data_IF_888889522657
#
_entry.id   IF_888889522657
#
_cell.length_a   1.000
_cell.length_b   1.000
_cell.length_c   1.000
_cell.angle_alpha   90.00
_cell.angle_beta   90.00
_cell.angle_gamma   90.00
#
_symmetry.space_group_name_H-M   'P 1'
#
loop_
_entity.id
_entity.type
_entity.pdbx_description
1 polymer ?
#
# COMPACT_ATOMS: atom_id res chain seq x y z
N UNK A 1 11.03 64.88 51.07
CA UNK A 1 10.13 64.09 50.69
C UNK A 1 10.11 63.42 49.62
N UNK A 2 10.24 63.75 49.00
CA UNK A 2 10.12 63.22 47.30
C UNK A 2 10.98 62.54 46.69
N UNK A 3 11.85 62.19 46.84
CA UNK A 3 12.84 61.35 46.60
C UNK A 3 12.86 59.88 46.93
N UNK A 4 12.50 59.61 48.06
CA UNK A 4 12.13 58.31 48.65
C UNK A 4 11.41 57.69 48.16
N UNK A 5 10.04 58.02 47.48
CA UNK A 5 8.59 57.09 46.82
C UNK A 5 9.54 57.21 44.98
N UNK A 6 9.84 58.29 44.53
CA UNK A 6 10.31 57.95 42.95
C UNK A 6 10.96 57.02 42.96
N UNK A 7 11.96 56.45 43.80
CA UNK A 7 13.36 54.98 44.09
C UNK A 7 12.35 53.58 43.72
N UNK A 8 11.58 53.49 45.29
CA UNK A 8 10.46 52.80 45.59
C UNK A 8 9.66 52.16 44.17
N UNK A 9 9.06 53.31 43.38
CA UNK A 9 8.42 53.15 42.87
C UNK A 9 8.90 52.69 41.52
N UNK A 10 10.20 52.89 40.99
CA UNK A 10 11.19 52.57 39.89
C UNK A 10 11.63 50.59 40.33
N UNK A 11 11.45 50.65 41.72
CA UNK A 11 11.86 49.42 41.68
C UNK A 11 10.77 48.26 41.37
N UNK A 12 10.07 48.83 42.10
CA UNK A 12 8.29 47.78 41.87
C UNK A 12 8.36 47.78 40.52
N UNK A 13 8.20 49.00 39.90
CA UNK A 13 8.19 48.76 38.28
C UNK A 13 8.98 47.91 37.63
N UNK A 14 10.06 47.77 38.04
CA UNK A 14 10.96 47.14 37.43
C UNK A 14 10.94 45.12 38.02
N UNK A 15 10.63 45.12 39.34
CA UNK A 15 10.04 43.32 39.67
C UNK A 15 9.10 43.63 39.10
N UNK A 16 7.66 44.35 38.30
CA UNK A 16 6.77 43.81 38.06
C UNK A 16 7.08 43.46 36.49
N UNK A 17 7.69 43.91 35.98
CA UNK A 17 8.38 43.74 34.29
C UNK A 17 8.98 42.83 33.97
N UNK A 18 10.00 41.98 35.37
CA UNK A 18 10.51 40.89 35.00
C UNK A 18 9.82 39.83 35.50
N UNK A 19 8.81 40.11 36.50
CA UNK A 19 7.48 38.44 36.82
C UNK A 19 6.78 38.08 35.30
N UNK A 20 6.49 39.90 34.40
CA UNK A 20 5.90 39.97 33.41
C UNK A 20 6.47 38.89 32.14
N UNK A 21 8.12 39.26 32.33
CA UNK A 21 8.67 38.97 31.41
C UNK A 21 8.99 36.91 31.68
N UNK A 22 9.23 36.93 32.74
CA UNK A 22 9.27 35.24 33.05
C UNK A 22 7.84 34.89 33.06
N UNK A 23 6.77 34.86 33.04
CA UNK A 23 5.35 34.67 32.43
C UNK A 23 5.08 34.43 31.48
N UNK A 24 5.54 35.35 30.45
CA UNK A 24 5.95 35.40 28.57
C UNK A 24 6.52 34.36 28.36
N UNK A 25 7.55 34.09 29.28
CA UNK A 25 8.20 33.08 28.64
C UNK A 25 8.11 31.84 28.94
N UNK A 26 7.85 31.79 30.23
CA UNK A 26 7.08 30.07 30.64
C UNK A 26 5.77 30.01 29.60
N UNK A 27 4.63 30.91 29.67
CA UNK A 27 3.42 30.72 28.39
C UNK A 27 4.52 30.42 27.09
N UNK A 28 4.87 31.28 26.45
CA UNK A 28 5.65 30.96 25.16
C UNK A 28 6.57 29.40 25.35
N UNK A 29 7.02 29.14 26.50
CA UNK A 29 7.29 27.83 26.18
C UNK A 29 6.74 26.72 26.66
N UNK A 30 5.69 26.40 27.35
CA UNK A 30 4.47 25.98 27.23
C UNK A 30 4.10 26.24 25.87
N UNK A 31 3.70 26.76 25.27
CA UNK A 31 3.18 26.67 23.70
C UNK A 31 3.79 26.07 22.98
N UNK A 32 4.81 26.53 23.11
CA UNK A 32 5.59 25.99 21.91
C UNK A 32 6.03 24.33 22.26
N UNK A 33 6.16 24.40 23.25
CA UNK A 33 6.23 22.43 23.48
C UNK A 33 4.86 21.65 23.08
N UNK A 34 3.61 22.70 23.58
CA UNK A 34 2.31 21.93 22.95
C UNK A 34 2.32 21.88 21.23
N UNK A 35 2.39 22.92 20.55
CA UNK A 35 2.74 22.58 19.29
C UNK A 35 3.84 21.67 18.86
N UNK A 36 5.08 21.21 19.35
CA UNK A 36 5.83 20.29 19.14
C UNK A 36 5.57 18.97 19.38
N UNK A 37 4.64 18.60 20.57
CA UNK A 37 4.20 17.64 20.83
C UNK A 37 2.45 16.99 20.16
N UNK A 38 2.57 18.24 19.58
CA UNK A 38 1.06 18.11 18.49
C UNK A 38 1.28 17.53 17.28
N UNK A 39 2.31 17.76 16.85
CA UNK A 39 3.07 17.00 15.59
C UNK A 39 4.01 15.48 15.69
N UNK A 40 3.51 14.86 16.44
CA UNK A 40 4.02 13.48 16.55
C UNK A 40 2.99 12.94 16.12
N UNK A 41 3.09 12.56 14.50
CA UNK A 41 2.41 11.95 14.19
C UNK A 41 2.59 10.22 14.17
N UNK A 42 1.36 9.67 15.23
CA UNK A 42 1.55 8.39 15.51
C UNK A 42 1.58 7.24 14.10
N UNK A 43 1.61 5.92 14.12
CA UNK A 43 1.93 5.09 12.44
C UNK A 43 1.40 4.10 13.29
N UNK A 44 -0.16 3.60 12.06
CA UNK A 44 -0.85 2.25 12.48
C UNK A 44 0.00 1.34 11.45
N UNK A 45 0.18 0.12 11.83
CA UNK A 45 0.71 -0.81 10.86
C UNK A 45 -0.01 -2.10 10.83
N UNK A 46 -0.60 -2.79 9.58
CA UNK A 46 -1.68 -3.43 9.87
C UNK A 46 -1.01 -4.52 8.61
N UNK A 47 -0.88 -5.56 9.23
CA UNK A 47 -0.78 -7.08 8.40
C UNK A 47 -1.01 -8.42 7.78
N UNK A 48 -0.98 -8.88 6.96
CA UNK A 48 -1.74 -10.34 6.88
C UNK A 48 -0.64 -11.48 6.53
N UNK A 49 -1.57 -12.29 7.06
CA UNK A 49 -0.40 -13.96 7.08
C UNK A 49 -0.72 -14.45 5.83
N UNK A 50 -0.54 -15.72 5.42
CA UNK A 50 -0.71 -16.67 4.57
C UNK A 50 -2.19 -17.00 4.10
N UNK A 51 -3.06 -16.56 3.07
CA UNK A 51 -4.48 -16.66 3.37
C UNK A 51 -5.29 -15.95 3.55
N UNK A 52 -4.63 -15.18 4.04
CA UNK A 52 -5.34 -14.10 5.13
C UNK A 52 -5.96 -12.95 4.69
N UNK A 53 -7.01 -12.24 4.86
CA UNK A 53 -7.60 -11.24 3.84
C UNK A 53 -7.84 -10.41 5.22
N UNK A 54 -7.84 -8.68 5.11
CA UNK A 54 -8.57 -8.01 6.35
C UNK A 54 -8.31 -6.54 5.69
N UNK A 55 -9.89 -6.45 5.58
CA UNK A 55 -10.71 -5.18 6.01
C UNK A 55 -10.27 -3.92 7.13
N UNK A 56 -9.92 -2.97 6.61
CA UNK A 56 -8.92 -1.62 7.32
C UNK A 56 -10.30 -0.31 7.26
N UNK A 57 -10.59 0.44 8.17
CA UNK A 57 -11.33 1.62 7.86
C UNK A 57 -10.07 2.15 8.64
N UNK A 58 -9.48 3.53 6.97
CA UNK A 58 -8.65 4.69 7.28
C UNK A 58 -9.33 6.04 7.78
N UNK A 59 -8.57 6.45 8.77
CA UNK A 59 -8.96 7.44 9.57
C UNK A 59 -9.95 8.40 8.81
N UNK A 60 -9.49 8.52 7.27
CA UNK A 60 -10.31 9.25 6.30
C UNK A 60 -11.89 9.12 5.77
N UNK A 61 -12.30 7.66 6.67
CA UNK A 61 -13.21 7.24 5.71
C UNK A 61 -12.98 6.40 4.79
N UNK A 62 -11.65 6.07 4.29
CA UNK A 62 -11.26 5.11 3.16
C UNK A 62 -11.40 3.88 3.64
N UNK A 63 -12.28 3.09 2.94
CA UNK A 63 -11.75 1.10 2.79
C UNK A 63 -10.31 0.77 2.48
N UNK A 64 -10.14 0.29 3.21
CA UNK A 64 -8.76 -0.83 2.56
C UNK A 64 -9.41 -2.43 2.23
N UNK A 65 -8.84 -3.21 1.35
CA UNK A 65 -8.84 -4.56 1.90
C UNK A 65 -7.74 -5.22 1.33
N UNK A 66 -6.82 -5.63 2.39
CA UNK A 66 -5.41 -6.05 2.27
C UNK A 66 -6.24 -7.18 1.80
N UNK A 67 -4.80 -7.89 0.66
CA UNK A 67 -4.80 -9.56 0.01
C UNK A 67 -3.59 -10.17 1.03
N UNK A 68 -3.20 -11.31 1.12
CA UNK A 68 -2.61 -12.50 1.70
C UNK A 68 -1.24 -11.50 1.44
N UNK A 69 -0.03 -11.84 2.67
CA UNK A 69 1.03 -11.35 2.82
C UNK A 69 1.67 -10.16 2.20
N UNK A 70 0.64 -9.38 2.83
CA UNK A 70 0.70 -8.17 2.60
C UNK A 70 0.38 -6.65 4.09
N UNK A 71 1.71 -5.33 3.52
CA UNK A 71 1.21 -4.26 5.05
C UNK A 71 0.74 -3.34 4.84
N UNK A 72 0.19 -2.63 5.42
CA UNK A 72 0.21 -1.52 5.43
C UNK A 72 0.68 -0.25 6.65
N UNK A 73 1.01 0.64 6.30
CA UNK A 73 1.69 1.49 6.90
C UNK A 73 0.51 3.19 7.26
N UNK A 74 0.01 3.67 7.81
CA UNK A 74 -0.74 5.31 7.92
C UNK A 74 -0.52 5.65 8.95
N UNK A 75 -1.04 7.44 9.39
CA UNK A 75 -0.90 7.82 10.22
C UNK A 75 -2.65 7.51 10.96
N UNK A 76 -2.46 7.55 11.91
CA UNK A 76 -3.45 7.59 12.93
C UNK A 76 -4.62 8.82 12.48
N UNK A 77 -3.89 10.05 12.16
CA UNK A 77 -4.69 11.13 11.61
C UNK A 77 -3.66 11.80 10.49
N UNK A 78 -4.71 12.13 9.18
CA UNK A 78 -4.02 12.45 8.31
C UNK A 78 -3.72 14.16 8.62
N UNK A 79 -2.72 14.68 8.08
CA UNK A 79 -2.51 16.32 8.56
C UNK A 79 -1.95 16.99 7.22
N UNK A 80 -1.63 18.13 6.99
CA UNK A 80 -0.88 18.57 5.67
C UNK A 80 -2.06 18.93 4.76
N UNK A 81 -1.11 18.41 3.56
CA UNK A 81 -2.33 18.70 2.27
C UNK A 81 -2.05 17.51 1.27
N UNK A 82 -1.95 15.99 2.01
CA UNK A 82 -2.01 14.54 1.20
C UNK A 82 -2.07 13.82 2.34
N UNK A 83 -3.45 12.79 2.02
CA UNK A 83 -3.56 11.18 2.67
C UNK A 83 -2.60 10.43 2.27
N UNK A 84 -1.09 10.00 3.16
CA UNK A 84 -0.67 9.06 2.39
C UNK A 84 -0.40 7.52 3.11
N UNK A 85 -0.78 6.90 2.53
CA UNK A 85 -0.14 5.41 3.00
C UNK A 85 0.48 4.76 2.34
N UNK A 86 1.66 4.21 3.07
CA UNK A 86 2.70 3.16 2.61
C UNK A 86 2.07 1.32 2.20
N UNK A 87 2.04 0.69 1.28
CA UNK A 87 1.81 -0.40 0.66
C UNK A 87 2.91 -1.22 0.45
N UNK A 88 3.20 -2.61 1.29
CA UNK A 88 3.89 -3.30 0.61
C UNK A 88 2.82 -5.24 0.37
N UNK A 89 2.61 -5.35 -0.42
CA UNK A 89 1.80 -6.25 -1.43
C UNK A 89 0.54 -5.78 -2.18
N UNK A 90 -0.20 -6.30 -1.63
CA UNK A 90 -1.83 -6.08 -2.81
C UNK A 90 -2.90 -5.47 -1.47
N UNK A 91 -3.52 -4.17 -2.23
CA UNK A 91 -4.65 -4.03 -1.33
C UNK A 91 -5.86 -3.51 -2.60
N UNK A 92 -6.97 -3.27 -2.56
CA UNK A 92 -7.93 -2.63 -2.76
C UNK A 92 -8.32 -1.48 -2.33
N UNK A 93 -8.55 -0.72 -2.46
CA UNK A 93 -8.82 0.98 -1.95
C UNK A 93 -9.71 1.46 -2.88
N UNK A 94 -11.22 1.60 -1.53
CA UNK A 94 -12.44 2.61 -1.71
C UNK A 94 -11.75 3.88 -1.26
N UNK A 95 -11.93 4.73 -1.85
CA UNK A 95 -11.08 6.06 -1.35
C UNK A 95 -12.47 6.80 -1.34
N UNK A 96 -12.28 7.19 -0.24
CA UNK A 96 -13.43 8.72 0.55
C UNK A 96 -12.92 10.10 -0.40
N UNK A 97 -13.97 10.44 -0.72
CA UNK A 97 -13.41 11.47 -1.98
C UNK A 97 -12.99 12.97 -1.30
N UNK A 98 -11.79 13.30 -1.81
CA UNK A 98 -11.54 14.98 -1.29
C UNK A 98 -10.30 15.48 -1.85
N UNK A 99 -11.46 16.44 -2.93
CA UNK A 99 -10.55 16.94 -4.41
C UNK A 99 -9.16 17.94 -3.36
N UNK A 100 -9.47 18.64 -2.11
CA UNK A 100 -8.42 19.18 -1.89
C UNK A 100 -7.21 18.62 -0.85
N UNK A 101 -7.20 17.24 -0.53
CA UNK A 101 -6.23 16.69 0.09
C UNK A 101 -5.98 14.94 -0.60
N UNK A 102 -5.46 15.09 -1.74
CA UNK A 102 -5.12 14.11 -2.23
C UNK A 102 -4.70 12.86 -1.24
N UNK A 103 -5.27 11.66 -1.88
CA UNK A 103 -5.18 10.38 -1.47
C UNK A 103 -3.68 9.94 -2.23
N UNK A 104 -2.75 8.84 -1.13
CA UNK A 104 -1.34 8.75 -2.27
C UNK A 104 -1.15 6.87 -1.35
N UNK A 105 -0.95 6.22 -2.15
CA UNK A 105 -0.26 5.02 -1.57
C UNK A 105 1.11 4.86 -2.33
N UNK A 106 2.16 4.72 -1.35
CA UNK A 106 3.40 4.51 -1.57
C UNK A 106 3.80 2.78 -1.14
N UNK A 107 4.67 2.64 -2.69
CA UNK A 107 5.01 1.77 -2.63
C UNK A 107 6.82 1.67 -3.11
N UNK A 108 7.36 0.93 -2.93
CA UNK A 108 8.83 0.45 -3.20
C UNK A 108 9.12 0.50 -4.55
N UNK A 109 7.99 0.69 -5.77
CA UNK A 109 8.09 0.33 -7.00
C UNK A 109 7.43 1.99 -7.39
N UNK A 110 6.41 2.45 -7.21
CA UNK A 110 5.54 3.42 -7.79
C UNK A 110 4.64 4.37 -6.63
N UNK A 111 4.35 5.55 -6.71
CA UNK A 111 3.46 5.84 -6.39
C UNK A 111 1.91 5.58 -6.64
N UNK A 112 0.90 5.87 -6.05
CA UNK A 112 -0.33 6.08 -6.79
C UNK A 112 -1.07 6.78 -5.68
N UNK A 113 -1.59 8.26 -7.16
CA UNK A 113 -2.59 9.60 -6.48
C UNK A 113 -3.89 9.29 -7.04
N UNK A 114 -4.63 9.80 -6.47
CA UNK A 114 -6.24 9.68 -6.39
C UNK A 114 -6.86 10.53 -5.58
N UNK A 115 -8.02 11.43 -5.90
CA UNK A 115 -8.82 12.26 -5.08
C UNK A 115 -10.05 11.62 -4.35
N UNK A 116 -10.67 10.49 -5.03
CA UNK A 116 -11.61 9.51 -4.78
C UNK A 116 -11.94 8.46 -5.74
N UNK A 117 -11.66 7.54 -5.53
CA UNK A 117 -11.39 6.36 -6.73
C UNK A 117 -11.50 5.26 -5.91
N UNK A 118 -12.16 3.70 -6.72
CA UNK A 118 -11.84 2.55 -6.19
C UNK A 118 -10.49 1.47 -7.55
N UNK A 119 -9.79 1.06 -6.69
CA UNK A 119 -8.85 0.41 -7.18
C UNK A 119 -8.07 -0.50 -6.61
N UNK A 120 -7.43 -1.22 -7.12
CA UNK A 120 -6.47 -2.13 -6.68
C UNK A 120 -4.89 -1.71 -6.91
N UNK A 121 -4.21 -2.47 -6.09
CA UNK A 121 -2.53 -2.30 -6.10
C UNK A 121 -1.65 -3.56 -5.61
N UNK A 122 -0.88 -3.82 -6.60
CA UNK A 122 -0.34 -5.33 -6.12
C UNK A 122 1.58 -4.90 -6.39
N UNK A 123 1.95 -4.55 -5.75
CA UNK A 123 3.40 -4.32 -5.93
C UNK A 123 4.00 -4.92 -4.74
N UNK A 124 4.13 -6.36 -4.50
CA UNK A 124 4.67 -7.65 -3.52
C UNK A 124 6.21 -7.04 -4.04
N UNK A 125 7.01 -6.85 -3.46
CA UNK A 125 8.71 -6.70 -3.44
C UNK A 125 9.02 -8.06 -4.61
N UNK A 126 9.07 -9.19 -4.23
CA UNK A 126 9.20 -10.46 -4.55
C UNK A 126 8.88 -10.73 -6.37
N UNK A 127 7.74 -10.00 -6.84
CA UNK A 127 6.99 -10.15 -8.14
C UNK A 127 7.73 -9.52 -9.18
N UNK A 128 7.81 -10.11 -10.07
CA UNK A 128 8.14 -9.41 -11.37
C UNK A 128 7.28 -8.74 -11.90
N UNK A 129 5.93 -8.61 -11.63
CA UNK A 129 5.20 -7.84 -12.20
C UNK A 129 4.61 -7.11 -10.94
N UNK A 130 4.64 -5.45 -11.35
CA UNK A 130 3.22 -4.93 -10.45
C UNK A 130 2.55 -3.99 -11.04
N UNK A 131 1.22 -4.11 -10.90
CA UNK A 131 0.18 -3.42 -11.20
C UNK A 131 -0.87 -2.87 -10.16
N UNK A 132 -1.51 -1.70 -11.44
CA UNK A 132 -2.73 -0.98 -10.68
C UNK A 132 -3.72 -1.37 -11.62
N UNK A 133 -5.06 -1.34 -11.17
CA UNK A 133 -6.16 -1.59 -11.48
C UNK A 133 -7.42 -0.91 -11.27
N UNK A 134 -7.89 0.11 -12.07
CA UNK A 134 -9.13 0.62 -11.93
C UNK A 134 -10.38 0.32 -11.66
N UNK A 135 -11.53 0.41 -10.65
CA UNK A 135 -12.31 0.09 -10.63
C UNK A 135 -13.01 1.29 -11.30
N UNK A 136 -12.97 2.69 -10.51
CA UNK A 136 -14.25 3.85 -10.81
C UNK A 136 -12.90 4.75 -10.86
N UNK A 137 -13.22 5.87 -11.40
CA UNK A 137 -12.82 7.30 -10.75
C UNK A 137 -11.65 7.16 -12.23
N UNK A 138 -10.55 7.95 -11.61
CA UNK A 138 -9.13 8.42 -12.22
C UNK A 138 -7.95 7.64 -10.74
N UNK A 139 -7.14 7.29 -11.67
CA UNK A 139 -5.99 6.96 -11.09
C UNK A 139 -4.91 7.83 -11.57
N UNK A 140 -3.85 8.47 -11.19
CA UNK A 140 -2.41 8.58 -11.52
C UNK A 140 -1.38 7.53 -10.91
N UNK A 141 -0.24 7.41 -11.65
CA UNK A 141 0.57 6.27 -11.32
C UNK A 141 1.85 6.92 -11.55
N UNK A 142 2.77 7.21 -10.36
CA UNK A 142 4.03 7.96 -11.04
C UNK A 142 5.46 6.90 -10.48
N UNK A 143 5.81 6.98 -11.49
CA UNK A 143 7.42 6.35 -11.37
C UNK A 143 8.39 7.06 -11.77
N UNK A 144 9.50 6.47 -11.14
CA UNK A 144 10.44 7.49 -11.37
C UNK A 144 10.74 7.96 -12.28
N UNK A 145 10.90 7.53 -14.05
CA UNK A 145 11.08 7.98 -14.99
C UNK A 145 9.70 8.19 -15.72
N UNK A 146 8.37 8.24 -15.61
CA UNK A 146 7.12 8.51 -16.18
C UNK A 146 6.05 8.20 -15.24
N UNK A 147 5.35 9.12 -16.06
CA UNK A 147 3.76 9.36 -15.03
C UNK A 147 2.59 8.69 -15.68
N UNK A 148 1.85 8.09 -15.71
CA UNK A 148 0.65 7.58 -16.41
C UNK A 148 -0.80 7.54 -15.74
N UNK A 149 -1.43 7.71 -16.22
CA UNK A 149 -3.20 8.50 -15.88
C UNK A 149 -3.89 7.06 -16.40
N UNK A 150 -4.69 6.51 -15.59
CA UNK A 150 -6.03 5.54 -15.69
C UNK A 150 -7.13 6.16 -15.12
N UNK A 151 -8.22 5.66 -16.26
CA UNK A 151 -9.65 6.11 -15.95
C UNK A 151 -9.88 4.50 -15.81
N UNK A 152 -11.30 4.62 -15.04
CA UNK A 152 -11.91 3.06 -14.83
C UNK A 152 -12.02 2.14 -16.14
N UNK A 153 -11.71 0.92 -15.72
CA UNK A 153 -11.72 -0.14 -16.52
C UNK A 153 -10.32 -0.19 -17.13
N UNK A 154 -9.20 0.28 -16.53
CA UNK A 154 -8.00 0.22 -17.06
C UNK A 154 -7.01 -0.42 -16.03
N UNK A 155 -5.86 -1.32 -16.30
CA UNK A 155 -4.69 -1.32 -15.65
C UNK A 155 -3.49 -1.34 -16.59
N UNK A 156 -2.84 -0.75 -15.73
CA UNK A 156 -0.97 -0.77 -16.08
C UNK A 156 -0.89 -2.37 -15.50
N UNK A 157 -0.25 -2.82 -16.06
CA UNK A 157 1.11 -3.61 -15.71
C UNK A 157 2.43 -3.23 -15.90
N UNK A 158 3.68 -3.40 -15.08
CA UNK A 158 4.89 -2.69 -14.86
C UNK A 158 5.96 -4.27 -14.88
N UNK A 159 6.38 -4.48 -15.65
CA UNK A 159 7.84 -5.24 -14.93
C UNK A 159 8.93 -4.80 -14.62
N UNK A 160 9.20 -5.53 -13.26
CA UNK A 160 10.01 -4.75 -12.52
C UNK A 160 11.74 -4.91 -12.78
N UNK A 161 11.73 -5.97 -13.66
CA UNK A 161 12.80 -6.79 -14.28
C UNK A 161 13.31 -5.69 -15.60
N UNK A 162 12.86 -5.67 -16.62
CA UNK A 162 13.05 -4.98 -17.90
C UNK A 162 12.29 -3.25 -18.14
N UNK A 163 12.21 -3.04 -16.80
CA UNK A 163 11.24 -1.61 -16.80
C UNK A 163 10.34 -1.30 -17.47
N UNK A 164 9.67 -2.33 -18.53
CA UNK A 164 8.55 -1.98 -19.53
C UNK A 164 7.41 -2.05 -19.02
N UNK A 165 6.30 -1.32 -19.22
CA UNK A 165 4.77 -1.40 -18.50
C UNK A 165 4.08 -1.13 -19.85
N UNK A 166 2.98 -1.82 -19.62
CA UNK A 166 1.96 -2.03 -20.67
C UNK A 166 0.49 -1.71 -20.12
N UNK A 167 -0.12 -0.77 -20.94
CA UNK A 167 -1.77 -0.22 -20.46
C UNK A 167 -2.76 -1.07 -21.12
N UNK A 168 -3.76 -1.40 -20.11
CA UNK A 168 -4.48 -2.84 -20.71
C UNK A 168 -5.74 -2.16 -20.33
N UNK A 169 -7.03 -2.39 -20.83
CA UNK A 169 -8.48 -2.52 -20.53
C UNK A 169 -8.81 -4.00 -19.88
N UNK A 170 -9.15 -3.54 -18.39
CA UNK A 170 -9.65 -4.58 -17.80
C UNK A 170 -11.09 -4.57 -17.56
N UNK A 171 -11.64 -5.85 -18.16
CA UNK A 171 -13.07 -5.98 -18.55
C UNK A 171 -13.90 -6.89 -17.55
N UNK A 172 -13.26 -7.83 -16.80
CA UNK A 172 -14.06 -8.75 -16.23
C UNK A 172 -13.76 -8.73 -14.83
N UNK A 173 -13.61 -7.48 -14.46
CA UNK A 173 -13.47 -6.93 -12.93
C UNK A 173 -12.27 -6.57 -12.25
N UNK A 174 -12.27 -5.77 -10.97
CA UNK A 174 -10.95 -5.50 -10.57
C UNK A 174 -10.95 -5.93 -9.14
N UNK A 175 -9.77 -6.52 -8.60
CA UNK A 175 -9.54 -6.94 -7.65
C UNK A 175 -10.48 -8.79 -7.05
N UNK A 176 -10.92 -9.26 -7.76
CA UNK A 176 -11.84 -10.43 -7.92
C UNK A 176 -11.29 -11.69 -6.58
N UNK A 177 -9.49 -11.04 -6.10
CA UNK A 177 -9.02 -11.98 -5.22
C UNK A 177 -10.17 -11.62 -3.47
N UNK A 178 -11.06 -10.74 -4.03
CA UNK A 178 -11.62 -9.97 -2.68
C UNK A 178 -12.69 -11.39 -2.64
N UNK A 179 -13.37 -11.96 -3.42
CA UNK A 179 -13.96 -12.98 -3.58
C UNK A 179 -13.50 -14.74 -3.87
N UNK A 180 -11.85 -14.76 -3.81
CA UNK A 180 -11.54 -15.63 -3.67
C UNK A 180 -11.17 -16.18 -4.87
N UNK A 181 -11.62 -15.57 -5.95
CA UNK A 181 -10.99 -15.83 -7.42
C UNK A 181 -9.27 -15.52 -7.56
N UNK A 182 -8.76 -16.39 -8.34
CA UNK A 182 -7.11 -16.05 -8.57
C UNK A 182 -7.43 -16.07 -10.37
N UNK A 183 -6.91 -15.03 -10.90
CA UNK A 183 -6.84 -14.48 -12.38
C UNK A 183 -4.87 -13.97 -12.50
N UNK A 184 -5.10 -14.84 -13.61
CA UNK A 184 -3.79 -14.54 -14.39
C UNK A 184 -3.99 -14.32 -15.95
N UNK A 185 -3.64 -13.64 -16.10
CA UNK A 185 -3.04 -12.57 -17.74
C UNK A 185 -1.76 -12.63 -17.75
N UNK A 186 -1.06 -13.78 -18.79
CA UNK A 186 -0.29 -13.55 -19.49
C UNK A 186 0.89 -13.48 -17.94
N UNK A 187 0.66 -13.92 -16.88
CA UNK A 187 1.52 -13.90 -15.27
C UNK A 187 2.85 -14.67 -15.91
N UNK A 188 4.24 -14.55 -15.39
CA UNK A 188 5.04 -15.41 -15.51
C UNK A 188 4.97 -16.09 -14.21
N UNK A 189 5.20 -17.66 -14.42
CA UNK A 189 5.14 -19.06 -13.63
C UNK A 189 5.78 -19.02 -12.70
N UNK A 190 6.60 -17.75 -12.25
CA UNK A 190 7.63 -17.93 -11.18
C UNK A 190 6.22 -17.02 -9.92
N UNK A 191 5.74 -16.30 -10.58
CA UNK A 191 4.59 -14.94 -9.90
C UNK A 191 3.66 -15.79 -9.63
N UNK A 192 2.95 -16.22 -10.75
CA UNK A 192 2.08 -17.36 -10.18
C UNK A 192 2.42 -18.51 -9.22
N UNK A 193 3.36 -18.75 -9.15
CA UNK A 193 3.77 -19.73 -7.47
C UNK A 193 4.03 -19.42 -6.81
N UNK A 194 4.56 -17.59 -6.19
CA UNK A 194 4.11 -16.76 -5.21
C UNK A 194 2.83 -16.64 -4.73
N UNK A 195 1.92 -16.13 -5.89
CA UNK A 195 0.90 -16.31 -5.33
C UNK A 195 0.01 -17.51 -4.93
N UNK A 196 0.28 -18.49 -5.75
CA UNK A 196 -0.19 -19.54 -4.94
C UNK A 196 0.39 -20.09 -3.55
N UNK A 197 1.45 -19.79 -3.14
CA UNK A 197 2.21 -20.05 -1.49
C UNK A 197 1.88 -18.51 -0.69
N UNK A 198 1.00 -17.64 -1.71
CA UNK A 198 0.78 -16.85 -0.16
C UNK A 198 -1.09 -17.13 -0.22
N UNK A 199 -1.70 -17.45 -0.99
CA UNK A 199 -2.64 -17.70 -1.13
C UNK A 199 -3.38 -19.34 -0.14
N UNK A 200 -1.96 -19.96 -0.58
CA UNK A 200 -2.42 -21.44 0.50
C UNK A 200 -0.99 -22.08 1.27
N UNK A 201 -0.55 -21.27 1.84
CA UNK A 201 0.49 -21.30 2.47
C UNK A 201 1.05 -22.73 2.26
N UNK A 202 2.19 -22.41 0.88
CA UNK A 202 2.69 -23.72 0.55
C UNK A 202 3.94 -23.15 0.00
N UNK A 203 4.99 -24.37 -0.20
CA UNK A 203 5.72 -23.60 -0.85
C UNK A 203 6.35 -24.37 -2.41
N UNK A 204 6.37 -23.68 -3.25
CA UNK A 204 6.76 -23.86 -4.65
C UNK A 204 8.24 -23.93 -4.87
N UNK A 205 8.95 -25.31 -5.50
CA UNK A 205 9.90 -24.93 -5.96
C UNK A 205 10.41 -25.14 -6.98
N UNK A 206 11.12 -24.88 -8.26
CA UNK A 206 11.53 -25.05 -9.70
C UNK A 206 12.50 -26.30 -9.82
N UNK A 207 12.24 -27.02 -11.01
CA UNK A 207 13.08 -28.55 -11.11
C UNK A 207 14.58 -27.02 -11.28
N UNK A 208 15.96 -28.04 -11.10
CA UNK A 208 16.96 -27.85 -10.96
C UNK A 208 17.50 -27.90 -12.73
N UNK A 209 18.50 -26.84 -13.43
CA UNK A 209 18.52 -27.38 -15.14
C UNK A 209 17.37 -26.58 -15.88
N UNK A 210 16.48 -26.05 -15.14
CA UNK A 210 15.09 -25.75 -16.71
C UNK A 210 15.04 -24.70 -16.34
N UNK A 211 14.22 -24.29 -17.43
CA UNK A 211 13.91 -22.77 -17.43
C UNK A 211 12.22 -22.54 -18.00
N UNK A 212 12.03 -21.75 -16.67
CA UNK A 212 11.00 -22.02 -16.59
C UNK A 212 10.10 -20.17 -17.06
N UNK A 213 10.10 -20.15 -18.38
CA UNK A 213 9.68 -18.35 -19.22
C UNK A 213 8.07 -18.44 -19.47
N UNK A 214 7.50 -19.80 -19.23
CA UNK A 214 5.72 -19.58 -19.21
C UNK A 214 4.86 -18.39 -18.65
N UNK A 215 4.42 -18.26 -19.35
CA UNK A 215 3.24 -17.45 -19.11
C UNK A 215 1.85 -17.65 -19.00
N UNK A 216 0.77 -17.94 -18.13
CA UNK A 216 -0.02 -18.56 -17.52
C UNK A 216 -1.35 -17.45 -17.87
N UNK A 217 -2.46 -17.83 -18.19
CA UNK A 217 -3.42 -17.02 -18.63
C UNK A 217 -4.66 -17.96 -18.49
N UNK A 218 -5.38 -17.67 -16.98
CA UNK A 218 -6.33 -18.59 -16.43
C UNK A 218 -7.46 -17.19 -15.21
N UNK A 219 -8.47 -18.15 -15.34
CA UNK A 219 -9.26 -17.57 -14.11
C UNK A 219 -9.93 -18.61 -13.40
N UNK A 220 -9.37 -18.96 -11.33
CA UNK A 220 -10.02 -19.95 -10.95
C UNK A 220 -11.00 -19.63 -10.00
N UNK A 221 -12.28 -19.39 -9.57
CA UNK A 221 -13.12 -19.52 -8.82
C UNK A 221 -13.09 -20.22 -7.71
N UNK A 222 -12.38 -19.76 -6.72
CA UNK A 222 -13.07 -20.36 -5.32
C UNK A 222 -12.34 -21.57 -5.36
N UNK A 223 -11.00 -22.03 -5.87
CA UNK A 223 -10.35 -23.34 -5.94
C UNK A 223 -9.70 -24.14 -5.49
N UNK A 224 -9.40 -25.39 -5.23
CA UNK A 224 -8.26 -25.70 -4.21
C UNK A 224 -7.28 -25.55 -4.83
N UNK A 225 -5.84 -25.23 -4.77
CA UNK A 225 -4.49 -25.63 -5.14
C UNK A 225 -4.35 -26.48 -6.22
N UNK A 226 -4.99 -28.13 -5.78
CA UNK A 226 -4.30 -28.71 -6.58
C UNK A 226 -5.67 -29.10 -7.88
N UNK A 227 -6.70 -28.09 -7.86
CA UNK A 227 -7.56 -27.43 -9.45
C UNK A 227 -6.61 -26.74 -10.45
N UNK A 228 -5.73 -25.88 -9.45
CA UNK A 228 -5.37 -24.32 -9.95
C UNK A 228 -4.13 -25.78 -10.44
N UNK A 229 -3.06 -26.30 -9.70
CA UNK A 229 -2.03 -26.39 -10.40
C UNK A 229 -2.22 -27.65 -11.62
N UNK A 230 -3.60 -28.40 -11.77
CA UNK A 230 -4.01 -29.16 -12.84
C UNK A 230 -4.43 -28.45 -13.49
N UNK A 231 -4.83 -27.57 -13.41
CA UNK A 231 -5.24 -26.24 -14.43
C UNK A 231 -3.86 -26.07 -15.48
N UNK A 232 -2.52 -25.71 -14.33
CA UNK A 232 -1.54 -25.19 -15.08
C UNK A 232 -0.96 -26.26 -15.80
N UNK A 233 -0.98 -27.20 -15.38
CA UNK A 233 -0.30 -28.87 -15.99
C UNK A 233 -1.05 -29.02 -17.25
N UNK A 234 -2.79 -28.44 -17.24
CA UNK A 234 -3.16 -28.96 -18.56
C UNK A 234 -2.85 -28.16 -19.33
N UNK A 235 -2.49 -25.95 -19.48
CA UNK A 235 -2.42 -25.38 -20.11
C UNK A 235 -1.16 -25.09 -20.80
N UNK A 236 -0.18 -25.82 -20.13
CA UNK A 236 1.53 -25.78 -19.85
C UNK A 236 1.96 -27.04 -20.09
N UNK A 237 3.52 -26.68 -20.60
CA UNK A 237 4.08 -27.65 -20.40
C UNK A 237 4.95 -27.88 -18.73
N UNK A 238 4.34 -27.45 -18.07
CA UNK A 238 4.46 -27.69 -16.41
C UNK A 238 4.08 -28.79 -15.97
N UNK A 239 4.70 -29.81 -15.19
CA UNK A 239 4.35 -30.79 -14.42
C UNK A 239 4.34 -30.26 -13.42
N UNK A 240 3.66 -30.98 -11.97
CA UNK A 240 4.12 -31.16 -10.41
C UNK A 240 3.89 -32.40 -10.21
N UNK A 241 4.94 -32.42 -8.81
CA UNK A 241 4.68 -33.11 -7.31
C UNK A 241 4.35 -32.27 -6.54
N UNK A 242 3.28 -32.92 -5.50
CA UNK A 242 3.19 -32.73 -4.24
C UNK A 242 3.50 -33.64 -3.11
N UNK A 243 4.40 -32.91 -2.03
CA UNK A 243 4.31 -33.44 -0.96
C UNK A 243 4.09 -32.80 0.06
N UNK A 244 3.07 -32.72 0.80
CA UNK A 244 2.20 -32.14 2.11
C UNK A 244 2.22 -30.82 1.49
N UNK A 245 2.87 -29.76 2.10
CA UNK A 245 2.83 -28.26 1.27
C UNK A 245 3.95 -28.16 0.43
N UNK A 246 4.79 -28.87 0.00
CA UNK A 246 6.25 -28.81 -0.54
C UNK A 246 5.29 -28.98 -2.34
N UNK A 247 5.50 -28.49 -3.19
CA UNK A 247 5.51 -28.63 -4.48
C UNK A 247 6.87 -28.56 -5.24
N UNK A 248 6.65 -29.13 -6.00
CA UNK A 248 8.23 -28.94 -7.29
C UNK A 248 7.44 -29.04 -8.72
N UNK A 249 7.67 -27.95 -9.16
CA UNK A 249 7.05 -28.01 -10.71
C UNK A 249 8.54 -28.38 -11.41
N UNK A 250 8.29 -29.11 -12.11
CA UNK A 250 9.40 -29.54 -13.64
C UNK A 250 8.69 -29.22 -14.69
N UNK A 251 9.11 -29.13 -15.64
CA UNK A 251 8.36 -29.27 -17.48
C UNK A 251 8.60 -31.31 -18.02
N UNK A 252 7.66 -31.52 -18.82
CA UNK A 252 7.27 -32.53 -19.30
C UNK A 252 8.52 -32.80 -19.84
#
# INVERSE_FOLDING_TARGET
IEHKTRTWFRRVMTIAASVAAVIAIVTGSISYFRYMSEQQITFAEISTSFGEKKRVELPDGTILVLNSCSQVRYPDSFQGDIRKVELEGEGYFRVAHNEDMPFIVQTKRLDVRVLGTRFDVKSYSTDEIVSVSVESGKVQVDLPEAMMRLTAKEQVLINTVSGEYSKKKEERGVAVWIKGSLRFNSTPIRDVAKELERVYNCQITFASGQEFDNLITGEHDNKSLESVLKSIEFISDINYKKEGRNILLYKK
#
